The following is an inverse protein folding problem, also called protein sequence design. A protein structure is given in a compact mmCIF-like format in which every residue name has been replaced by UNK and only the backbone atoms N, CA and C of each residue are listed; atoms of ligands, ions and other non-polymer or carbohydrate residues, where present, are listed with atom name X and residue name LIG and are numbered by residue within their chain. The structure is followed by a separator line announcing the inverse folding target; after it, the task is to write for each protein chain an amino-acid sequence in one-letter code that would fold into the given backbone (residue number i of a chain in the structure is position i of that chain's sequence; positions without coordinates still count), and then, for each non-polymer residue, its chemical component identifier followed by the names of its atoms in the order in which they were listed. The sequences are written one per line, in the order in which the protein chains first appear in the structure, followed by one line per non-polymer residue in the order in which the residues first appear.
data_IF_208853103707
#
_entry.id   IF_208853103707
#
_cell.length_a   1.000
_cell.length_b   1.000
_cell.length_c   1.000
_cell.angle_alpha   90.00
_cell.angle_beta   90.00
_cell.angle_gamma   90.00
#
_symmetry.space_group_name_H-M   'P 1'
#
loop_
_entity.id
_entity.type
_entity.pdbx_description
1 polymer ?
#
# COMPACT_ATOMS: atom_id res chain seq x y z
N UNK A 1 6.35 -10.49 -4.08
CA UNK A 1 7.13 -9.90 -5.00
C UNK A 1 5.76 -8.86 -5.35
N UNK A 2 5.51 -7.89 -5.73
CA UNK A 2 4.98 -6.63 -6.61
C UNK A 2 4.33 -6.95 -7.88
N UNK A 3 4.18 -7.96 -8.11
CA UNK A 3 3.76 -8.70 -9.48
C UNK A 3 4.86 -7.87 -10.45
N UNK A 4 5.82 -7.76 -10.57
CA UNK A 4 6.68 -7.14 -11.15
C UNK A 4 7.97 -7.98 -11.83
N UNK A 5 7.89 -7.97 -13.42
CA UNK A 5 9.20 -8.73 -13.80
C UNK A 5 10.32 -7.76 -13.39
N UNK A 6 11.08 -9.15 -12.09
CA UNK A 6 12.30 -9.18 -11.85
C UNK A 6 13.47 -8.57 -12.09
N UNK A 7 13.59 -8.56 -13.68
CA UNK A 7 15.07 -8.20 -14.39
C UNK A 7 14.51 -6.45 -14.71
N UNK A 8 14.03 -6.19 -15.21
CA UNK A 8 12.69 -4.63 -15.14
C UNK A 8 13.13 -3.63 -14.30
N UNK A 9 12.43 -4.45 -12.88
CA UNK A 9 12.46 -4.07 -11.67
C UNK A 9 13.76 -3.37 -10.89
N UNK A 10 14.79 -4.90 -11.29
CA UNK A 10 16.36 -4.05 -11.05
C UNK A 10 17.21 -3.33 -11.95
N UNK A 11 17.00 -3.20 -13.23
CA UNK A 11 17.16 -2.42 -13.89
C UNK A 11 16.94 -0.55 -13.81
N UNK A 12 15.50 -0.56 -13.02
CA UNK A 12 14.91 0.90 -12.74
C UNK A 12 15.64 1.13 -11.06
N UNK A 13 16.06 0.30 -10.57
CA UNK A 13 17.11 0.66 -9.27
C UNK A 13 18.23 0.88 -9.50
N UNK A 14 18.65 0.36 -10.38
CA UNK A 14 20.26 0.93 -11.44
C UNK A 14 19.89 2.53 -11.36
N UNK A 15 18.98 3.20 -12.04
CA UNK A 15 18.91 4.36 -12.49
C UNK A 15 18.38 5.20 -11.58
N UNK A 16 17.44 4.74 -10.40
CA UNK A 16 16.36 5.92 -9.80
C UNK A 16 16.48 5.46 -8.29
N UNK A 17 16.11 6.43 -7.21
CA UNK A 17 16.09 6.14 -6.11
C UNK A 17 14.54 5.43 -5.76
N UNK A 18 14.59 4.62 -4.70
CA UNK A 18 13.44 3.76 -4.46
C UNK A 18 12.22 4.73 -4.51
N UNK A 19 12.50 6.14 -3.68
CA UNK A 19 11.01 7.06 -4.07
C UNK A 19 10.75 7.73 -5.18
N UNK A 20 11.69 7.86 -6.19
CA UNK A 20 11.53 8.50 -7.79
C UNK A 20 10.69 7.03 -8.32
N UNK A 21 11.06 6.02 -8.54
CA UNK A 21 10.48 4.89 -8.97
C UNK A 21 9.62 4.66 -8.43
N UNK A 22 8.85 4.74 -7.01
CA UNK A 22 7.52 4.42 -6.42
C UNK A 22 6.96 5.86 -7.55
N UNK A 23 6.98 6.85 -7.56
CA UNK A 23 6.58 8.23 -8.10
C UNK A 23 6.28 8.26 -9.99
N UNK A 24 7.15 7.62 -10.43
CA UNK A 24 6.84 7.25 -11.23
C UNK A 24 6.25 5.74 -11.60
N UNK A 25 5.97 4.86 -10.99
CA UNK A 25 5.23 3.69 -10.71
C UNK A 25 3.54 4.53 -10.75
N UNK A 26 3.28 5.17 -9.57
CA UNK A 26 2.31 5.86 -9.55
C UNK A 26 1.35 6.89 -10.40
N UNK A 27 2.37 7.78 -11.39
CA UNK A 27 2.01 8.79 -12.03
C UNK A 27 1.63 7.31 -13.89
N UNK A 28 1.91 6.40 -13.84
CA UNK A 28 1.84 5.33 -15.03
C UNK A 28 2.82 5.37 -15.54
N UNK A 29 4.02 6.04 -15.63
CA UNK A 29 5.36 5.79 -16.47
C UNK A 29 5.19 4.35 -16.67
N UNK A 30 4.89 3.26 -16.36
CA UNK A 30 5.52 1.69 -16.70
C UNK A 30 4.74 1.10 -17.92
N UNK A 31 5.13 0.25 -18.11
CA UNK A 31 3.98 -0.35 -19.14
C UNK A 31 3.27 -1.28 -18.23
N UNK A 32 2.37 -1.71 -18.45
CA UNK A 32 1.49 -2.64 -17.51
C UNK A 32 1.96 -4.05 -17.61
N UNK A 33 2.53 -4.45 -18.40
CA UNK A 33 3.17 -5.43 -18.69
C UNK A 33 4.05 -6.23 -17.63
N UNK A 34 5.19 -4.82 -17.77
CA UNK A 34 6.34 -5.00 -16.78
C UNK A 34 6.03 -4.47 -15.45
N UNK A 35 4.93 -3.34 -15.20
CA UNK A 35 4.62 -3.07 -13.74
C UNK A 35 3.25 -2.86 -13.94
N UNK A 36 2.13 -3.86 -12.92
CA UNK A 36 0.57 -3.54 -12.72
C UNK A 36 0.50 -2.14 -12.48
N UNK A 37 -0.35 -1.16 -12.22
CA UNK A 37 -1.05 -0.19 -12.29
C UNK A 37 -1.24 -0.08 -10.98
N UNK A 38 -0.11 0.75 -10.31
CA UNK A 38 -0.80 0.79 -8.66
C UNK A 38 -1.82 0.66 -7.91
N UNK A 39 -3.15 1.43 -8.58
CA UNK A 39 -4.58 1.59 -8.04
C UNK A 39 -4.83 -0.01 -8.22
N UNK A 40 -4.99 -0.87 -9.45
CA UNK A 40 -5.14 -2.34 -9.90
C UNK A 40 -4.59 -2.87 -8.71
N UNK A 41 -2.94 -2.72 -8.32
CA UNK A 41 -2.27 -3.33 -7.26
C UNK A 41 -3.00 -3.03 -5.81
N UNK A 42 -3.27 -2.13 -5.59
CA UNK A 42 -3.93 -1.63 -4.16
C UNK A 42 -4.70 -1.80 -4.04
N UNK A 43 -6.01 -2.04 -4.57
CA UNK A 43 -7.57 -2.60 -4.90
C UNK A 43 -7.06 -4.35 -4.89
N UNK A 44 -6.73 -4.84 -5.35
CA UNK A 44 -6.22 -6.34 -5.59
C UNK A 44 -6.10 -6.84 -4.18
N UNK A 45 -5.11 -5.87 -3.38
CA UNK A 45 -3.85 -6.33 -2.38
C UNK A 45 -5.40 -5.88 -1.25
N UNK A 46 -5.88 -5.01 -1.08
CA UNK A 46 -7.43 -4.33 -0.37
C UNK A 46 -8.68 -5.51 -0.23
N UNK A 47 -8.42 -6.01 -1.11
CA UNK A 47 -9.42 -7.25 -2.18
C UNK A 47 -9.36 -8.56 -1.14
N UNK A 48 -8.17 -8.60 -1.21
CA UNK A 48 -7.42 -10.17 -0.44
C UNK A 48 -7.47 -10.10 1.37
N UNK A 49 -7.12 -8.78 1.65
CA UNK A 49 -7.39 -8.49 3.18
C UNK A 49 -8.72 -8.44 3.74
N UNK A 50 -9.88 -8.08 2.98
CA UNK A 50 -11.28 -7.52 3.20
C UNK A 50 -11.89 -9.11 2.60
N UNK A 51 -11.57 -9.94 2.15
CA UNK A 51 -12.07 -11.48 2.48
C UNK A 51 -11.80 -12.05 3.36
N UNK A 52 -10.49 -12.04 4.08
CA UNK A 52 -9.93 -12.52 5.20
C UNK A 52 -10.65 -11.90 6.27
N UNK A 53 -11.06 -10.76 5.96
CA UNK A 53 -11.58 -9.94 7.39
C UNK A 53 -13.03 -10.04 7.49
N UNK A 54 -13.71 -10.64 6.43
CA UNK A 54 -15.08 -11.41 6.84
C UNK A 54 -15.29 -12.70 7.27
N UNK A 55 -14.34 -13.30 7.15
CA UNK A 55 -14.04 -14.72 8.34
C UNK A 55 -13.25 -14.60 9.64
N UNK A 56 -13.34 -12.89 9.51
CA UNK A 56 -12.26 -13.32 11.26
C UNK A 56 -13.29 -13.13 12.56
N UNK A 57 -13.42 -14.10 13.33
CA UNK A 57 -13.78 -13.67 14.54
C UNK A 57 -14.10 -11.95 15.03
N UNK A 58 -15.08 -11.70 15.41
CA UNK A 58 -14.99 -10.27 16.46
C UNK A 58 -14.59 -10.23 17.48
N UNK A 59 -14.17 -8.76 16.83
CA UNK A 59 -12.85 -8.31 18.40
C UNK A 59 -11.87 -8.84 18.03
N UNK A 60 -11.19 -9.35 16.44
CA UNK A 60 -9.80 -9.91 16.30
C UNK A 60 -8.88 -8.30 15.68
N UNK A 61 -8.07 -9.04 15.74
CA UNK A 61 -6.53 -8.24 15.34
C UNK A 61 -6.02 -8.80 14.29
N UNK A 62 -6.17 -8.65 13.09
CA UNK A 62 -5.57 -9.27 11.88
C UNK A 62 -4.09 -8.45 11.35
N UNK A 63 -3.09 -9.50 11.85
CA UNK A 63 -1.69 -8.95 10.96
C UNK A 63 -1.15 -9.57 9.95
N UNK A 64 -0.86 -8.81 9.04
CA UNK A 64 -0.19 -8.83 8.01
C UNK A 64 1.67 -8.44 7.64
N UNK A 65 1.94 -9.28 7.63
CA UNK A 65 3.49 -9.14 7.00
C UNK A 65 4.02 -9.22 5.67
N UNK A 66 4.59 -7.64 5.16
CA UNK A 66 4.95 -7.83 4.46
C UNK A 66 6.31 -7.01 3.95
N UNK A 67 6.70 -6.41 2.75
CA UNK A 67 7.62 -6.05 2.26
C UNK A 67 7.26 -4.04 2.38
N UNK A 68 8.39 -3.52 2.59
CA UNK A 68 8.95 -2.29 2.59
C UNK A 68 7.86 -1.38 1.17
N UNK A 69 7.85 -1.93 -0.21
CA UNK A 69 7.02 -1.33 -1.11
C UNK A 69 5.79 -1.86 -1.02
N UNK A 70 5.47 -2.87 -0.49
CA UNK A 70 3.59 -2.97 -0.41
C UNK A 70 3.39 -2.21 0.75
N UNK A 71 3.77 -1.94 1.72
CA UNK A 71 3.53 -0.90 3.13
C UNK A 71 3.02 0.54 2.38
N UNK A 72 4.79 0.88 1.40
CA UNK A 72 4.10 2.37 0.71
C UNK A 72 3.24 2.42 -0.59
N UNK A 73 2.55 1.05 -1.25
CA UNK A 73 2.16 1.18 -1.78
C UNK A 73 0.34 1.18 -1.40
N UNK A 74 0.38 0.45 -0.12
CA UNK A 74 -0.48 0.47 0.39
C UNK A 74 -0.82 2.03 1.45
N UNK A 75 0.40 2.67 1.66
CA UNK A 75 0.03 3.42 2.64
C UNK A 75 -0.81 4.55 1.82
N UNK A 76 0.05 4.60 0.71
CA UNK A 76 -0.28 5.63 -0.58
C UNK A 76 -1.78 5.48 -1.22
N UNK A 77 -1.49 4.41 -2.18
CA UNK A 77 -2.92 3.81 -2.77
C UNK A 77 -3.91 3.92 -1.41
N UNK A 78 -4.21 3.15 -0.34
CA UNK A 78 -5.73 3.40 0.77
C UNK A 78 -5.32 4.29 1.27
N UNK A 79 -4.72 5.54 1.98
CA UNK A 79 -4.71 6.64 2.66
C UNK A 79 -4.56 8.07 2.25
N UNK A 80 -4.06 7.71 0.31
CA UNK A 80 -3.15 9.03 0.00
C UNK A 80 -1.83 9.76 0.62
N UNK A 81 -1.24 9.11 1.70
CA UNK A 81 -0.20 9.34 2.05
C UNK A 81 0.81 9.04 1.27
N UNK A 82 1.80 10.16 0.69
CA UNK A 82 2.87 9.73 -0.14
C UNK A 82 4.02 9.54 0.73
N UNK A 83 4.65 8.41 0.32
CA UNK A 83 6.29 8.25 0.64
C UNK A 83 6.76 9.34 1.56
N UNK A 84 7.46 8.64 2.41
CA UNK A 84 8.09 9.68 3.62
C UNK A 84 9.86 9.41 2.72
N UNK A 85 10.45 10.50 2.99
CA UNK A 85 11.68 10.59 2.60
C UNK A 85 12.73 9.96 3.55
N UNK A 86 12.73 9.35 4.14
CA UNK A 86 13.25 8.42 4.75
C UNK A 86 12.81 6.57 4.40
N UNK A 87 12.03 6.44 3.12
CA UNK A 87 11.44 4.99 3.04
C UNK A 87 10.79 4.14 4.75
N UNK A 88 10.32 3.36 4.03
CA UNK A 88 9.96 2.49 5.67
C UNK A 88 11.03 1.93 6.14
N UNK A 89 11.41 2.12 7.34
CA UNK A 89 11.93 1.33 8.07
C UNK A 89 11.93 -0.44 8.04
N UNK A 90 13.01 -0.85 9.25
CA UNK A 90 12.79 -1.94 9.89
C UNK A 90 11.37 -2.34 10.77
N UNK A 91 10.92 -3.25 10.34
CA UNK A 91 9.48 -3.10 11.18
C UNK A 91 8.62 -2.14 11.27
N UNK A 92 8.66 -1.20 9.90
CA UNK A 92 8.00 -0.22 9.64
C UNK A 92 6.61 -0.45 9.77
N UNK A 93 5.52 0.31 10.25
CA UNK A 93 3.99 -0.24 9.10
C UNK A 93 2.95 0.56 9.54
N UNK A 94 1.97 0.18 9.54
CA UNK A 94 0.53 1.24 10.01
C UNK A 94 -0.48 0.01 10.42
N UNK A 95 -1.40 0.57 11.09
CA UNK A 95 -2.74 -0.08 12.10
C UNK A 95 -3.77 0.94 11.85
N UNK A 96 -5.20 0.32 11.26
CA UNK A 96 -6.21 0.78 10.68
C UNK A 96 -7.30 0.05 11.18
N UNK A 97 -8.62 1.07 11.38
CA UNK A 97 -9.50 0.42 11.57
C UNK A 97 -10.77 1.31 11.00
N UNK A 98 -11.93 0.42 10.72
CA UNK A 98 -12.96 1.10 9.94
C UNK A 98 -14.08 1.77 10.69
N UNK A 99 -14.17 2.84 10.29
CA UNK A 99 -15.46 3.71 11.45
C UNK A 99 -16.39 4.08 9.88
N UNK A 100 -17.71 4.62 10.42
CA UNK A 100 -18.74 4.99 9.49
C UNK A 100 -18.39 5.13 8.88
N UNK A 101 -17.76 6.59 8.85
CA UNK A 101 -17.31 7.27 7.55
C UNK A 101 -15.65 7.60 7.26
N UNK A 102 -14.98 7.13 7.56
CA UNK A 102 -14.03 7.46 7.63
C UNK A 102 -12.69 6.20 8.04
N UNK A 103 -11.38 6.28 7.67
CA UNK A 103 -10.53 5.21 8.54
C UNK A 103 -9.85 5.66 9.54
N UNK A 104 -9.82 5.28 10.56
CA UNK A 104 -8.76 5.49 11.90
C UNK A 104 -7.38 4.75 11.43
N UNK A 105 -6.52 6.13 11.40
CA UNK A 105 -5.01 5.29 11.12
C UNK A 105 -3.88 5.39 11.96
N UNK A 106 -3.32 4.71 12.36
CA UNK A 106 -2.07 4.49 13.38
C UNK A 106 -0.91 4.75 12.41
N UNK A 107 0.05 5.85 12.08
CA UNK A 107 1.07 6.03 11.06
C UNK A 107 1.74 6.65 11.71
N UNK A 108 3.43 6.37 11.65
CA UNK A 108 4.57 6.99 12.18
C UNK A 108 4.38 7.58 13.58
N UNK A 109 3.57 6.84 14.73
CA UNK A 109 2.85 7.15 16.19
C UNK A 109 1.95 8.34 16.12
N UNK A 110 1.02 8.80 14.71
CA UNK A 110 -0.01 9.42 14.39
C UNK A 110 -1.55 8.85 14.46
N UNK A 111 -1.95 9.22 15.13
CA UNK A 111 -3.49 8.64 15.05
C UNK A 111 -4.23 10.14 14.38
N UNK A 112 -4.81 9.52 13.37
CA UNK A 112 -5.51 10.29 12.12
C UNK A 112 -6.35 9.63 11.37
N UNK A 113 -7.55 10.76 11.01
CA UNK A 113 -8.82 10.38 10.30
C UNK A 113 -8.30 10.07 8.82
N UNK A 114 -8.57 9.30 8.41
CA UNK A 114 -8.58 9.35 6.86
C UNK A 114 -9.68 8.99 5.84
N UNK A 115 -10.28 9.60 5.10
CA UNK A 115 -10.90 9.12 3.76
C UNK A 115 -10.86 8.11 3.62
N UNK A 116 -12.16 7.43 3.61
CA UNK A 116 -12.24 6.26 2.63
C UNK A 116 -12.31 5.77 1.29
N UNK A 117 -11.09 5.25 0.57
CA UNK A 117 -11.01 5.16 -0.62
C UNK A 117 -12.56 4.95 -1.43
N UNK A 118 -12.84 5.64 -2.98
CA UNK A 118 -14.11 5.56 -3.27
C UNK A 118 -14.44 4.04 -3.79
N UNK A 119 -13.21 3.30 -4.14
CA UNK A 119 -12.86 1.67 -4.52
C UNK A 119 -12.94 0.88 -3.55
N UNK A 120 -12.72 1.22 -2.58
CA UNK A 120 -12.28 0.76 -1.51
C UNK A 120 -13.83 -0.08 -0.85
N UNK A 121 -15.03 -0.69 -1.40
CA UNK A 121 -16.40 -1.46 -0.94
C UNK A 121 -16.36 -1.70 0.68
N UNK A 122 -16.94 -1.38 1.41
CA UNK A 122 -17.18 -2.55 2.56
C UNK A 122 -18.48 -3.79 2.65
#
# INVERSE_FOLDING_TARGET
GIGVNKQFFISELQKYRNRDIFFRWAAGFYSLDEWPSLISYCQKAAGVILNQFKLAPENCIDIYISHDWHLTAFRFGWFGLPPVDKWVDYLGGFAFTFEKNHVLLSDYGELKAVDVPHWWKK
#
